data_IF_014381628282
#
_entry.id   IF_014381628282
#
_cell.length_a   1.000
_cell.length_b   1.000
_cell.length_c   1.000
_cell.angle_alpha   90.00
_cell.angle_beta   90.00
_cell.angle_gamma   90.00
#
_symmetry.space_group_name_H-M   'P 1'
#
loop_
_entity.id
_entity.type
_entity.pdbx_description
1 polymer ?
#
# COMPACT_ATOMS: atom_id res chain seq x y z
N UNK A 1 -32.22 -2.75 -1.20
CA UNK A 1 -31.84 -3.29 -2.90
C UNK A 1 -30.95 -4.40 -2.36
N UNK A 2 -31.22 -5.79 -2.92
CA UNK A 2 -29.96 -6.79 -2.29
C UNK A 2 -28.80 -6.81 -2.91
N UNK A 3 -28.53 -6.12 -4.31
CA UNK A 3 -27.22 -6.11 -4.85
C UNK A 3 -26.59 -4.44 -5.05
N UNK A 4 -25.71 -4.08 -5.28
CA UNK A 4 -25.16 -2.69 -4.76
C UNK A 4 -25.64 -2.31 -6.16
N UNK A 5 -25.82 -0.87 -6.47
CA UNK A 5 -25.96 -0.14 -7.52
C UNK A 5 -24.75 -0.31 -8.48
N UNK A 6 -24.28 -0.56 -10.33
CA UNK A 6 -23.25 -0.69 -10.76
C UNK A 6 -23.42 0.67 -12.17
N UNK A 7 -22.81 0.52 -12.87
CA UNK A 7 -22.51 1.83 -13.75
C UNK A 7 -23.52 1.35 -15.07
N UNK A 8 -23.72 0.05 -15.03
CA UNK A 8 -24.77 -0.87 -16.16
C UNK A 8 -26.09 -0.70 -16.25
N UNK A 9 -26.21 -0.43 -14.22
CA UNK A 9 -27.84 -0.26 -14.14
C UNK A 9 -28.35 0.53 -14.62
N UNK A 10 -28.61 1.10 -15.07
CA UNK A 10 -29.58 2.25 -15.58
C UNK A 10 -30.94 2.56 -14.65
N UNK A 11 -31.25 1.80 -13.60
CA UNK A 11 -32.57 1.85 -12.78
C UNK A 11 -32.20 2.51 -12.23
N UNK A 12 -31.02 2.50 -11.49
CA UNK A 12 -30.49 3.00 -9.47
C UNK A 12 -29.02 4.10 -10.25
N UNK A 13 -28.60 4.14 -11.53
CA UNK A 13 -27.18 4.65 -11.32
C UNK A 13 -27.65 6.18 -11.24
N UNK A 14 -26.68 7.34 -10.86
CA UNK A 14 -27.14 8.22 -10.87
C UNK A 14 -27.11 8.75 -12.45
N UNK A 15 -28.18 9.95 -12.98
CA UNK A 15 -27.82 10.31 -13.57
C UNK A 15 -26.67 11.48 -13.86
N UNK A 16 -26.84 11.96 -14.85
CA UNK A 16 -25.60 13.48 -14.92
C UNK A 16 -25.55 14.54 -14.22
N UNK A 17 -26.72 14.69 -14.26
CA UNK A 17 -26.87 15.91 -13.24
C UNK A 17 -26.99 15.94 -12.05
N UNK A 18 -27.09 14.37 -11.36
CA UNK A 18 -27.14 14.26 -9.98
C UNK A 18 -25.15 14.14 -9.91
N UNK A 19 -24.10 13.23 -10.71
CA UNK A 19 -23.02 13.22 -10.97
C UNK A 19 -22.38 14.48 -11.05
N UNK A 20 -22.99 15.75 -11.78
CA UNK A 20 -22.70 16.79 -11.64
C UNK A 20 -22.40 17.69 -10.39
N UNK A 21 -23.82 17.67 -9.34
CA UNK A 21 -24.03 18.28 -8.40
C UNK A 21 -23.17 17.66 -7.38
N UNK A 22 -23.17 16.07 -7.63
CA UNK A 22 -21.91 15.53 -6.41
C UNK A 22 -20.06 15.96 -6.94
N UNK A 23 -19.77 16.19 -8.25
CA UNK A 23 -18.50 16.81 -8.65
C UNK A 23 -18.38 18.26 -7.78
N UNK A 24 -19.57 18.71 -7.72
CA UNK A 24 -19.60 20.52 -7.34
C UNK A 24 -19.40 20.15 -5.76
N UNK A 25 -19.89 19.25 -4.89
CA UNK A 25 -19.34 19.01 -3.62
C UNK A 25 -18.57 18.25 -3.24
N UNK A 26 -17.60 18.15 -3.91
CA UNK A 26 -15.89 17.53 -3.92
C UNK A 26 -15.21 18.37 -4.98
N UNK A 27 -15.35 19.50 -4.74
CA UNK A 27 -14.61 20.26 -5.42
C UNK A 27 -13.93 19.70 -6.91
N UNK A 28 -14.71 19.71 -7.54
CA UNK A 28 -14.29 18.98 -8.88
C UNK A 28 -13.90 18.02 -9.19
N UNK A 29 -13.73 17.12 -8.15
CA UNK A 29 -12.50 16.10 -7.78
C UNK A 29 -13.50 14.62 -8.60
N UNK A 30 -14.38 14.63 -9.27
CA UNK A 30 -14.54 13.53 -9.97
C UNK A 30 -13.78 13.40 -11.40
N UNK A 31 -12.78 12.12 -11.83
CA UNK A 31 -12.28 11.76 -12.71
C UNK A 31 -13.43 10.47 -13.15
N UNK A 32 -12.64 9.80 -14.95
CA UNK A 32 -12.67 9.19 -15.71
C UNK A 32 -11.27 8.00 -15.68
N UNK A 33 -11.28 7.10 -15.04
CA UNK A 33 -10.19 6.53 -14.43
C UNK A 33 -10.39 5.51 -16.13
N UNK A 34 -9.16 5.32 -16.73
CA UNK A 34 -8.83 4.57 -17.44
C UNK A 34 -7.89 2.88 -17.31
N UNK A 35 -7.98 1.78 -18.08
CA UNK A 35 -6.54 0.38 -18.31
C UNK A 35 -5.81 1.48 -18.61
N UNK A 36 -4.09 1.26 -17.81
CA UNK A 36 -3.14 1.98 -18.83
C UNK A 36 -2.93 1.44 -20.01
N UNK A 37 -3.23 -0.11 -20.31
CA UNK A 37 -3.35 -0.29 -22.08
C UNK A 37 -4.42 0.78 -23.08
N UNK A 38 -5.41 1.37 -22.49
CA UNK A 38 -6.40 2.06 -23.05
C UNK A 38 -6.10 3.05 -23.98
N UNK A 39 -4.59 3.66 -24.17
CA UNK A 39 -4.11 4.51 -24.56
C UNK A 39 -3.48 4.19 -26.12
N UNK A 40 -3.34 2.54 -26.22
CA UNK A 40 -2.69 1.59 -26.96
C UNK A 40 -3.91 1.19 -27.60
N UNK A 41 -5.19 0.96 -27.12
CA UNK A 41 -6.52 0.66 -28.49
C UNK A 41 -6.98 1.01 -29.35
N UNK A 42 -7.35 0.32 -29.87
CA UNK A 42 -7.93 1.33 -31.40
C UNK A 42 -8.93 2.15 -31.39
N UNK A 43 -9.64 2.29 -30.34
CA UNK A 43 -10.67 3.37 -29.84
C UNK A 43 -10.27 4.44 -29.54
N UNK A 44 -8.98 4.49 -28.13
CA UNK A 44 -8.92 5.30 -27.65
C UNK A 44 -7.08 5.83 -27.99
N UNK A 45 -6.27 5.07 -29.13
CA UNK A 45 -5.60 5.35 -29.81
C UNK A 45 -4.66 6.47 -29.40
N UNK A 46 -3.48 7.07 -28.59
CA UNK A 46 -2.55 8.06 -28.63
C UNK A 46 -1.50 7.55 -28.73
N UNK A 47 -0.50 7.85 -30.08
CA UNK A 47 0.99 7.35 -30.29
C UNK A 47 1.76 7.93 -29.03
N UNK A 48 1.51 8.98 -29.06
CA UNK A 48 2.60 9.32 -27.53
C UNK A 48 2.06 8.56 -26.35
N UNK A 49 1.10 8.88 -25.97
CA UNK A 49 1.00 8.16 -24.41
C UNK A 49 1.14 6.57 -24.37
N UNK A 50 1.00 6.25 -25.89
CA UNK A 50 0.92 4.37 -25.79
C UNK A 50 2.62 3.85 -25.81
N UNK A 51 3.21 5.24 -26.71
CA UNK A 51 4.59 4.66 -26.19
C UNK A 51 5.16 5.18 -24.77
N UNK A 52 4.54 5.46 -23.99
CA UNK A 52 4.71 6.35 -22.99
C UNK A 52 4.42 4.81 -21.84
N UNK A 53 2.92 4.22 -22.06
CA UNK A 53 2.64 3.61 -21.33
C UNK A 53 3.61 1.69 -21.47
N UNK A 54 3.58 1.75 -22.71
CA UNK A 54 5.04 1.04 -23.10
C UNK A 54 6.08 0.61 -22.20
N UNK A 55 6.90 1.85 -22.43
CA UNK A 55 7.86 2.19 -21.47
C UNK A 55 7.99 1.84 -20.10
N UNK A 56 6.92 2.63 -19.50
CA UNK A 56 6.79 2.47 -18.68
C UNK A 56 5.76 1.60 -17.81
N UNK A 57 5.66 0.16 -17.87
CA UNK A 57 4.67 -0.98 -18.03
C UNK A 57 4.79 -1.13 -16.92
N UNK A 58 5.93 -1.44 -16.13
CA UNK A 58 6.72 -2.28 -15.39
C UNK A 58 6.83 -1.12 -14.22
N UNK A 59 7.23 0.52 -14.43
CA UNK A 59 7.42 1.21 -13.45
C UNK A 59 6.57 1.34 -12.69
N UNK A 60 6.68 1.23 -11.45
CA UNK A 60 5.94 1.17 -9.53
C UNK A 60 5.81 2.45 -9.82
N UNK A 61 6.46 3.74 -9.99
CA UNK A 61 5.92 5.00 -10.01
C UNK A 61 5.27 5.83 -10.62
N UNK A 62 5.48 5.10 -12.00
CA UNK A 62 4.45 5.92 -12.75
C UNK A 62 3.33 5.15 -12.74
N UNK A 63 2.94 3.90 -12.32
CA UNK A 63 1.79 3.18 -12.17
C UNK A 63 1.24 4.21 -10.99
N UNK A 64 1.47 3.84 -9.96
CA UNK A 64 0.53 4.83 -8.69
C UNK A 64 0.15 6.31 -9.05
N UNK A 65 0.51 6.72 -9.56
CA UNK A 65 0.33 8.43 -10.35
C UNK A 65 -0.95 8.35 -11.01
N UNK A 66 -1.61 7.17 -11.55
CA UNK A 66 -2.36 6.99 -12.59
C UNK A 66 -3.76 6.24 -12.18
N UNK A 67 -5.00 6.92 -11.78
CA UNK A 67 -6.10 6.43 -11.05
C UNK A 67 -6.49 5.18 -11.48
N UNK A 68 -6.70 4.64 -12.53
CA UNK A 68 -7.28 3.50 -13.27
C UNK A 68 -6.36 2.30 -13.22
N UNK A 69 -5.36 2.57 -12.38
CA UNK A 69 -4.18 1.59 -12.94
C UNK A 69 -3.72 0.85 -11.60
N UNK A 70 -3.07 -0.13 -10.82
CA UNK A 70 -3.11 -1.33 -10.41
C UNK A 70 -1.43 -1.54 -10.80
N UNK A 71 -0.60 -1.88 -9.79
CA UNK A 71 0.78 -2.81 -10.19
C UNK A 71 0.31 -4.35 -10.14
N UNK A 72 -0.73 -4.86 -10.12
CA UNK A 72 -0.76 -6.02 -10.69
C UNK A 72 -2.02 -5.62 -11.68
N UNK A 73 -1.25 -5.90 -13.20
CA UNK A 73 -2.14 -5.20 -14.43
C UNK A 73 -3.28 -5.74 -14.56
N UNK A 74 -3.03 -7.59 -14.29
CA UNK A 74 -3.94 -8.06 -14.65
C UNK A 74 -5.70 -7.94 -13.79
N UNK A 75 -5.30 -7.19 -12.87
CA UNK A 75 -6.87 -6.57 -12.09
C UNK A 75 -6.89 -5.30 -12.78
N UNK A 76 -6.41 -4.78 -14.07
CA UNK A 76 -7.24 -4.07 -14.78
C UNK A 76 -7.87 -4.23 -15.70
N UNK A 77 -7.73 -4.86 -16.74
CA UNK A 77 -8.46 -5.45 -17.59
C UNK A 77 -7.28 -6.81 -18.71
N UNK A 78 -8.51 -7.70 -19.07
CA UNK A 78 -8.14 -8.56 -19.78
C UNK A 78 -7.97 -8.30 -21.28
N UNK A 79 -8.66 -7.53 -21.72
CA UNK A 79 -9.31 -7.20 -23.23
C UNK A 79 -8.37 -6.61 -24.10
N UNK A 80 -7.76 -5.74 -23.52
CA UNK A 80 -6.65 -4.82 -23.84
C UNK A 80 -4.93 -5.11 -23.05
N UNK A 81 -4.26 -4.93 -23.58
CA UNK A 81 -2.61 -5.23 -23.26
C UNK A 81 -1.86 -3.91 -24.31
N UNK A 82 -0.97 -3.47 -23.58
CA UNK A 82 0.47 -2.66 -24.40
C UNK A 82 0.72 -3.44 -25.50
N UNK A 83 0.60 -4.61 -25.26
CA UNK A 83 1.57 -5.97 -26.35
C UNK A 83 0.93 -6.28 -27.41
N UNK A 84 -0.50 -6.21 -27.76
CA UNK A 84 -1.57 -6.51 -28.48
C UNK A 84 -1.69 -5.34 -29.22
N UNK A 85 -1.63 -5.58 -30.24
CA UNK A 85 -1.87 -4.67 -31.66
C UNK A 85 -3.83 -4.42 -31.87
N UNK A 86 -4.31 -3.15 -32.56
CA UNK A 86 -5.57 -3.68 -32.31
C UNK A 86 -6.67 -3.71 -31.63
N UNK A 87 -6.41 -3.86 -30.11
CA UNK A 87 -6.93 -4.40 -29.69
C UNK A 87 -8.27 -3.40 -28.97
N UNK A 88 -9.55 -4.21 -28.84
CA UNK A 88 -10.27 -2.94 -27.91
C UNK A 88 -10.25 -3.21 -26.42
N UNK A 89 -10.58 -1.51 -25.87
CA UNK A 89 -10.23 -1.96 -24.56
C UNK A 89 -11.63 -1.91 -24.06
N UNK A 90 -12.12 -2.26 -23.43
CA UNK A 90 -13.31 -2.27 -22.46
C UNK A 90 -12.77 -1.46 -21.20
N UNK A 91 -13.62 -1.57 -20.05
CA UNK A 91 -13.65 -1.01 -18.68
C UNK A 91 -12.68 -2.00 -17.69
N UNK A 92 -13.21 -3.04 -17.76
CA UNK A 92 -12.11 -4.31 -17.32
C UNK A 92 -12.79 -4.32 -15.56
N UNK A 93 -12.31 -4.19 -15.06
CA UNK A 93 -12.05 -4.46 -13.41
C UNK A 93 -11.79 -3.00 -13.04
N UNK A 94 -11.10 -2.23 -13.85
CA UNK A 94 -11.35 -0.90 -13.63
C UNK A 94 -12.12 -0.13 -12.79
N UNK A 95 -12.74 0.61 -11.97
CA UNK A 95 -13.62 1.63 -12.03
C UNK A 95 -14.51 2.55 -12.82
N UNK A 96 -15.29 2.54 -12.98
CA UNK A 96 -15.98 3.28 -14.27
C UNK A 96 -15.67 5.42 -13.72
N UNK A 97 -15.78 5.40 -12.48
CA UNK A 97 -15.49 6.76 -12.32
C UNK A 97 -14.23 7.31 -10.65
N UNK A 98 -13.64 7.89 -10.57
CA UNK A 98 -12.78 8.02 -9.20
C UNK A 98 -12.82 9.24 -8.76
N UNK A 99 -13.54 9.23 -7.37
CA UNK A 99 -12.93 10.28 -6.26
C UNK A 99 -11.83 11.03 -6.49
N UNK A 100 -10.88 11.78 -7.11
CA UNK A 100 -9.06 11.90 -6.46
C UNK A 100 -9.82 13.01 -5.06
N UNK A 101 -9.67 11.85 -4.05
CA UNK A 101 -9.50 12.94 -2.95
C UNK A 101 -8.21 13.62 -2.08
N UNK A 102 -8.25 14.70 -2.18
CA UNK A 102 -7.22 15.39 -1.14
C UNK A 102 -7.37 16.05 0.29
N UNK A 103 -8.72 16.27 0.50
CA UNK A 103 -9.55 16.25 2.07
C UNK A 103 -10.77 15.05 2.51
N UNK A 104 -10.59 15.76 3.65
CA UNK A 104 -11.04 14.45 4.52
C UNK A 104 -12.32 14.60 3.97
N UNK A 105 -12.95 15.78 4.10
CA UNK A 105 -14.23 16.25 3.26
C UNK A 105 -14.68 15.88 2.26
N UNK A 106 -13.74 15.25 1.16
CA UNK A 106 -14.08 14.78 0.04
C UNK A 106 -14.73 12.87 0.50
N UNK A 107 -14.23 12.73 0.86
CA UNK A 107 -14.00 11.21 1.56
C UNK A 107 -15.49 11.18 2.20
N UNK A 108 -15.55 12.19 3.37
CA UNK A 108 -17.36 11.57 3.82
C UNK A 108 -18.54 12.12 3.26
N UNK A 109 -18.07 13.16 2.25
CA UNK A 109 -19.23 13.13 1.12
C UNK A 109 -19.27 12.18 0.06
N UNK A 110 -18.01 11.33 -0.18
CA UNK A 110 -18.59 9.92 -1.20
C UNK A 110 -19.24 9.26 -0.12
N UNK A 111 -18.93 8.75 1.05
CA UNK A 111 -19.37 8.00 1.72
C UNK A 111 -20.70 8.00 2.04
N UNK A 112 -21.16 9.24 1.99
CA UNK A 112 -22.73 9.98 2.44
C UNK A 112 -23.18 9.44 0.79
N UNK A 113 -22.65 9.70 -0.02
CA UNK A 113 -23.51 9.98 -1.61
C UNK A 113 -23.44 8.15 -2.05
N UNK A 114 -22.40 7.41 -1.58
CA UNK A 114 -21.94 6.09 -1.81
C UNK A 114 -23.51 5.57 -1.28
N UNK A 115 -23.68 5.51 0.30
CA UNK A 115 -25.01 4.88 0.86
C UNK A 115 -26.29 5.79 0.28
N UNK A 116 -26.23 6.60 -0.15
CA UNK A 116 -27.20 7.55 -0.49
C UNK A 116 -27.98 6.82 -2.00
N UNK A 117 -27.50 6.49 -2.65
CA UNK A 117 -26.91 5.94 -4.03
C UNK A 117 -26.78 4.13 -4.01
N UNK A 118 -26.59 3.59 -2.55
CA UNK A 118 -26.36 2.35 -3.17
C UNK A 118 -25.23 1.73 -3.61
N UNK A 119 -24.14 2.73 -4.12
CA UNK A 119 -23.04 2.39 -5.29
C UNK A 119 -22.32 1.37 -4.13
N UNK A 120 -21.64 0.73 -5.81
CA UNK A 120 -20.46 -0.03 -4.65
C UNK A 120 -19.39 1.17 -5.37
N UNK A 121 -18.32 0.75 -3.68
CA UNK A 121 -17.35 1.55 -3.56
C UNK A 121 -16.14 0.63 -3.21
N UNK A 122 -15.32 1.01 -4.23
CA UNK A 122 -13.55 0.65 -3.83
C UNK A 122 -12.65 1.42 -3.47
N UNK A 123 -11.88 1.48 -2.58
CA UNK A 123 -10.86 2.41 -1.68
C UNK A 123 -9.11 2.04 -2.60
N UNK A 124 -8.61 3.32 -2.97
CA UNK A 124 -7.56 2.85 -3.74
C UNK A 124 -6.39 3.83 -2.93
N UNK A 125 -5.13 3.42 -2.48
CA UNK A 125 -4.29 4.15 -2.57
C UNK A 125 -2.84 4.29 -3.61
N UNK A 126 -2.44 3.34 -3.45
CA UNK A 126 -1.46 2.86 -4.77
C UNK A 126 -1.89 1.97 -5.45
N UNK A 127 -2.35 0.98 -5.43
CA UNK A 127 -2.71 0.09 -6.38
C UNK A 127 -2.34 -1.47 -6.25
N UNK A 128 -1.26 -1.59 -5.20
CA UNK A 128 -0.29 -2.55 -4.74
C UNK A 128 -0.80 -3.96 -4.15
N UNK A 129 -2.15 -3.74 -4.26
CA UNK A 129 -2.90 -4.76 -4.08
C UNK A 129 -3.18 -6.13 -5.05
N UNK A 130 -2.21 -7.29 -4.41
CA UNK A 130 -1.67 -8.41 -5.30
C UNK A 130 -3.33 -9.44 -5.29
N UNK A 131 -4.60 -9.05 -5.23
CA UNK A 131 -6.02 -9.73 -4.51
C UNK A 131 -6.87 -9.02 -5.64
N UNK A 132 -6.83 -8.02 -6.04
CA UNK A 132 -7.12 -6.96 -6.37
C UNK A 132 -8.74 -6.43 -5.72
N UNK A 133 -8.22 -6.00 -4.87
CA UNK A 133 -9.21 -5.43 -3.33
C UNK A 133 -9.42 -3.85 -3.91
N UNK A 134 -8.17 -3.00 -4.31
CA UNK A 134 -8.46 -1.92 -4.21
C UNK A 134 -8.89 -1.61 -5.83
N UNK A 135 -9.90 -2.42 -6.61
CA UNK A 135 -10.73 -2.49 -7.58
C UNK A 135 -11.65 -2.81 -8.48
N UNK A 136 -12.70 -2.55 -8.65
CA UNK A 136 -13.61 -3.55 -9.27
C UNK A 136 -14.07 -2.99 -10.73
N UNK A 137 -15.44 -4.21 -10.82
CA UNK A 137 -16.07 -3.73 -12.44
C UNK A 137 -17.21 -3.13 -12.01
N UNK A 138 -17.62 -1.54 -12.38
CA UNK A 138 -19.00 -0.73 -12.38
C UNK A 138 -19.13 0.17 -10.87
N UNK A 139 -17.93 -0.05 -10.42
CA UNK A 139 -17.76 0.57 -8.66
C UNK A 139 -17.50 2.19 -8.96
N UNK A 140 -18.15 3.06 -7.98
CA UNK A 140 -17.34 4.46 -7.44
C UNK A 140 -15.92 3.97 -7.15
N UNK A 141 -14.80 4.41 -7.63
CA UNK A 141 -13.67 4.23 -6.80
C UNK A 141 -13.21 5.54 -6.02
N UNK A 142 -12.74 5.32 -4.45
CA UNK A 142 -11.96 6.74 -3.86
C UNK A 142 -10.97 6.68 -3.90
N UNK A 143 -10.04 7.30 -4.39
CA UNK A 143 -8.60 7.69 -4.58
C UNK A 143 -8.05 8.58 -3.64
N UNK A 144 -7.23 8.37 -2.91
CA UNK A 144 -6.72 9.02 -1.39
C UNK A 144 -5.29 9.40 -1.81
N UNK A 145 -4.69 8.96 -3.11
CA UNK A 145 -3.42 9.26 -3.37
C UNK A 145 -2.44 10.24 -3.06
N UNK A 146 -3.13 11.67 -3.15
CA UNK A 146 -3.02 12.29 -3.05
C UNK A 146 -3.40 12.87 -1.86
N UNK A 147 -3.57 12.67 -1.01
CA UNK A 147 -3.52 12.66 0.57
C UNK A 147 -2.19 12.65 1.19
N UNK A 148 -1.47 13.62 0.51
CA UNK A 148 0.26 13.70 1.22
C UNK A 148 0.69 14.31 2.36
N UNK A 149 0.03 14.50 3.73
CA UNK A 149 0.42 15.33 4.53
C UNK A 149 1.02 14.54 5.56
N UNK A 150 2.24 14.65 6.19
CA UNK A 150 3.49 14.38 7.28
C UNK A 150 3.62 15.31 7.88
N UNK A 151 3.44 14.66 9.11
CA UNK A 151 3.71 15.64 10.12
C UNK A 151 4.31 15.33 11.41
N UNK A 152 5.36 15.93 11.99
CA UNK A 152 6.38 15.37 13.19
C UNK A 152 5.08 15.36 14.23
N UNK A 153 4.87 14.74 15.35
CA UNK A 153 4.76 14.71 16.51
C UNK A 153 5.70 14.45 17.63
N UNK A 154 6.45 15.44 18.08
CA UNK A 154 7.36 15.57 19.15
C UNK A 154 7.14 14.87 20.38
N UNK A 155 5.97 14.39 21.20
CA UNK A 155 5.87 14.12 21.55
C UNK A 155 3.86 13.45 21.76
N UNK A 156 3.81 12.11 21.31
CA UNK A 156 2.68 12.14 21.28
C UNK A 156 2.01 11.18 22.58
N UNK A 157 0.67 11.96 23.36
CA UNK A 157 0.29 12.07 24.47
C UNK A 157 -1.03 11.00 24.46
N UNK A 158 -1.85 10.06 24.71
CA UNK A 158 -2.67 9.16 24.21
C UNK A 158 -3.06 8.10 24.82
N UNK A 159 -4.11 7.81 25.54
CA UNK A 159 -4.65 6.35 25.83
C UNK A 159 -3.53 6.46 26.88
N UNK A 160 -2.92 6.99 27.99
CA UNK A 160 -1.88 7.05 28.96
C UNK A 160 -0.34 6.72 28.44
N UNK A 161 -0.08 6.66 27.08
CA UNK A 161 1.04 6.67 26.12
C UNK A 161 1.66 7.78 26.45
N UNK A 162 2.75 7.93 26.52
CA UNK A 162 3.46 9.19 26.43
C UNK A 162 4.85 8.30 25.33
N UNK A 163 4.90 8.87 23.95
CA UNK A 163 5.90 8.40 23.03
C UNK A 163 6.65 9.59 22.44
N UNK A 164 8.01 9.67 22.35
CA UNK A 164 8.47 10.52 21.49
C UNK A 164 8.53 10.42 20.14
N UNK A 165 8.87 11.22 19.35
CA UNK A 165 9.04 11.33 18.13
C UNK A 165 8.20 10.33 17.17
N UNK A 166 6.84 10.84 17.52
CA UNK A 166 5.91 9.92 16.40
C UNK A 166 5.76 10.64 15.04
N UNK A 167 5.10 10.15 13.65
CA UNK A 167 4.87 10.89 13.06
C UNK A 167 3.57 10.25 12.65
N UNK A 168 2.57 11.65 12.03
CA UNK A 168 1.12 11.57 11.69
C UNK A 168 1.57 11.32 9.97
N UNK A 169 1.17 10.50 9.38
CA UNK A 169 0.69 10.13 7.85
C UNK A 169 -0.57 10.02 7.66
N UNK A 170 -0.40 10.85 6.22
CA UNK A 170 -1.97 10.87 5.32
C UNK A 170 -2.13 9.63 4.57
N UNK A 171 -3.30 9.39 4.43
CA UNK A 171 -3.57 8.15 3.94
C UNK A 171 -3.17 7.61 2.04
N UNK A 172 -2.43 9.12 1.52
CA UNK A 172 -1.91 8.68 0.08
C UNK A 172 -0.43 8.82 0.02
N UNK A 173 -0.11 8.66 1.76
CA UNK A 173 1.99 9.03 1.89
C UNK A 173 2.15 7.38 1.61
N UNK A 174 3.71 6.82 0.82
CA UNK A 174 3.71 6.17 0.76
C UNK A 174 5.68 5.76 1.80
N UNK A 175 5.68 4.76 1.48
CA UNK A 175 6.53 4.21 2.40
C UNK A 175 7.84 5.04 1.84
N UNK A 176 8.96 5.32 0.63
CA UNK A 176 9.77 6.21 0.03
C UNK A 176 9.60 7.51 0.65
N UNK A 177 8.58 8.35 0.76
CA UNK A 177 8.06 9.56 0.98
C UNK A 177 8.68 10.15 2.69
N UNK A 178 8.28 8.38 3.49
CA UNK A 178 7.77 8.42 4.78
C UNK A 178 9.61 8.32 5.33
N UNK A 179 10.59 7.49 4.36
CA UNK A 179 11.85 7.73 4.66
C UNK A 179 12.48 8.79 4.25
N UNK A 180 12.26 9.40 3.31
CA UNK A 180 13.49 10.42 2.95
C UNK A 180 13.23 11.31 3.69
N UNK A 181 11.81 11.51 3.85
CA UNK A 181 11.53 12.65 5.23
C UNK A 181 11.45 12.15 6.82
N UNK A 182 11.82 11.17 7.19
CA UNK A 182 12.14 11.01 8.47
C UNK A 182 13.86 10.83 8.72
N UNK A 183 14.47 10.58 7.21
CA UNK A 183 16.35 10.23 7.29
C UNK A 183 16.63 12.09 7.97
N UNK A 184 15.58 12.97 7.18
CA UNK A 184 16.47 14.47 7.50
C UNK A 184 16.13 15.04 8.98
N UNK A 185 15.72 13.73 10.32
CA UNK A 185 15.19 14.10 11.29
C UNK A 185 15.84 13.04 12.10
N UNK A 186 16.81 12.38 11.56
CA UNK A 186 17.51 11.11 11.79
C UNK A 186 16.63 10.09 12.58
N UNK A 187 15.64 9.69 11.91
CA UNK A 187 14.09 8.91 12.22
C UNK A 187 13.91 8.10 11.31
N UNK A 188 13.54 6.64 11.71
CA UNK A 188 13.00 5.35 11.09
C UNK A 188 11.74 4.96 11.45
N UNK A 189 11.28 4.41 10.83
CA UNK A 189 9.73 3.94 10.85
C UNK A 189 9.75 2.50 10.54
N UNK A 190 8.99 1.95 10.84
CA UNK A 190 8.87 0.23 10.74
C UNK A 190 7.77 -0.16 9.35
N UNK A 191 8.43 0.32 8.27
CA UNK A 191 7.69 0.27 6.90
C UNK A 191 8.32 -0.85 6.07
N UNK A 192 7.38 -0.87 4.73
CA UNK A 192 7.39 -2.12 3.60
C UNK A 192 8.98 -1.47 2.94
N UNK A 193 9.59 -2.66 2.38
CA UNK A 193 10.82 -2.40 1.57
C UNK A 193 10.55 -1.67 0.00
N UNK A 194 9.51 -1.93 -0.60
CA UNK A 194 9.18 -1.34 -1.75
C UNK A 194 8.51 0.29 -1.17
N UNK A 195 9.48 0.77 -1.45
CA UNK A 195 8.88 2.85 -1.35
C UNK A 195 7.78 3.39 -2.01
N UNK A 196 7.11 2.37 -3.19
CA UNK A 196 5.67 2.99 -3.74
C UNK A 196 4.31 2.56 -3.22
N UNK A 197 4.87 1.63 -2.09
CA UNK A 197 3.70 1.27 -0.84
C UNK A 197 3.24 2.15 -0.21
N UNK A 198 1.67 2.20 -0.30
CA UNK A 198 1.10 3.05 0.83
C UNK A 198 1.06 3.30 2.03
N UNK A 199 1.86 3.59 2.78
CA UNK A 199 2.18 3.40 4.24
C UNK A 199 1.06 3.09 5.15
N UNK A 200 -0.04 4.06 5.13
CA UNK A 200 -0.91 3.87 5.84
C UNK A 200 -2.12 3.08 5.78
N UNK A 201 -2.17 2.67 3.96
CA UNK A 201 -3.08 1.50 3.51
C UNK A 201 -2.96 0.16 4.15
N UNK A 202 -3.44 -0.55 3.10
CA UNK A 202 -3.45 -2.09 3.42
C UNK A 202 -2.52 -3.02 3.87
N UNK A 203 -1.41 -1.91 3.64
CA UNK A 203 0.41 -2.53 4.33
C UNK A 203 -0.21 -2.40 5.60
N UNK A 204 -0.36 -0.92 6.31
CA UNK A 204 -0.27 -1.00 7.82
C UNK A 204 -1.57 -1.82 8.28
N UNK A 205 -2.75 -1.49 7.50
CA UNK A 205 -4.05 -2.31 8.42
C UNK A 205 -3.71 -4.03 8.00
N UNK A 206 -2.72 -4.51 6.98
CA UNK A 206 -2.85 -5.82 6.91
C UNK A 206 -1.74 -6.80 7.93
N UNK A 207 -0.90 -6.18 8.90
CA UNK A 207 0.29 -6.09 9.50
C UNK A 207 1.72 -5.57 9.38
N UNK A 208 1.71 -5.62 7.72
CA UNK A 208 2.82 -5.21 7.34
C UNK A 208 4.48 -5.31 8.09
N UNK A 209 4.97 -6.20 6.95
CA UNK A 209 6.50 -6.90 7.32
C UNK A 209 7.47 -5.78 7.28
N UNK A 210 8.55 -5.83 7.67
CA UNK A 210 10.20 -4.62 7.80
C UNK A 210 11.22 -5.68 8.12
N UNK A 211 12.55 -5.28 7.25
CA UNK A 211 13.44 -5.67 7.84
C UNK A 211 14.07 -5.03 9.14
N UNK A 212 13.22 -4.08 9.16
CA UNK A 212 13.58 -4.02 11.02
C UNK A 212 12.31 -4.49 11.80
N UNK A 213 11.43 -5.56 11.16
CA UNK A 213 10.34 -6.21 12.40
C UNK A 213 10.84 -7.10 13.55
N UNK A 214 12.13 -7.48 13.06
CA UNK A 214 12.96 -8.33 14.26
C UNK A 214 12.88 -7.39 15.48
N UNK A 215 13.31 -5.88 15.35
CA UNK A 215 13.61 -4.99 16.41
C UNK A 215 12.69 -4.25 16.67
N UNK A 216 11.34 -4.33 16.11
CA UNK A 216 10.37 -3.42 16.76
C UNK A 216 8.90 -4.05 15.67
N UNK A 217 9.09 -5.23 15.98
CA UNK A 217 7.64 -5.74 15.69
C UNK A 217 7.17 -5.30 14.36
N UNK A 218 5.91 -5.94 13.67
CA UNK A 218 5.09 -5.16 12.60
C UNK A 218 4.85 -4.04 12.57
N UNK A 219 4.69 -3.39 11.13
CA UNK A 219 3.89 -2.10 11.20
C UNK A 219 2.91 -1.65 12.00
N UNK A 220 2.03 -3.07 12.28
CA UNK A 220 0.96 -2.74 12.91
C UNK A 220 1.37 -2.63 14.30
N UNK A 221 1.99 -3.22 15.21
CA UNK A 221 2.47 -3.01 16.13
C UNK A 221 3.09 -1.47 17.06
N UNK A 222 3.47 -0.59 15.40
CA UNK A 222 3.63 0.50 15.92
C UNK A 222 2.83 1.64 15.46
N UNK A 223 1.82 1.15 15.73
CA UNK A 223 0.70 2.21 15.48
C UNK A 223 -0.14 2.67 16.78
N UNK A 224 -0.51 4.11 16.61
CA UNK A 224 -0.63 5.18 18.19
C UNK A 224 -2.41 4.83 17.93
N UNK A 225 -2.64 5.51 16.72
CA UNK A 225 -4.07 6.55 16.49
C UNK A 225 -4.34 5.80 15.04
N UNK A 226 -5.43 5.86 14.63
CA UNK A 226 -5.96 6.00 13.44
C UNK A 226 -7.22 7.20 13.43
N UNK A 227 -7.51 8.27 12.16
CA UNK A 227 -8.24 8.89 12.53
C UNK A 227 -8.58 8.80 10.91
N UNK A 228 -10.25 8.32 10.52
CA UNK A 228 -11.10 7.86 9.94
C UNK A 228 -12.37 8.16 9.52
N UNK A 229 -13.31 7.75 8.38
CA UNK A 229 -14.54 7.83 7.78
C UNK A 229 -14.92 6.35 8.03
N UNK A 230 -15.69 6.19 9.03
CA UNK A 230 -16.56 5.33 9.27
C UNK A 230 -17.85 4.69 8.05
N UNK A 231 -18.29 3.89 8.39
CA UNK A 231 -19.49 3.50 7.05
C UNK A 231 -20.53 4.67 7.08
N UNK A 232 -21.14 5.07 7.70
CA UNK A 232 -22.15 5.83 8.30
C UNK A 232 -21.76 7.18 8.00
N UNK A 233 -20.39 7.67 7.44
CA UNK A 233 -19.69 8.99 7.00
C UNK A 233 -19.41 9.75 8.09
N UNK A 234 -19.20 9.28 9.14
CA UNK A 234 -18.73 9.66 10.76
C UNK A 234 -17.48 10.12 10.66
N UNK A 235 -16.53 11.46 10.92
CA UNK A 235 -15.14 11.10 11.01
C UNK A 235 -14.81 10.76 12.76
N UNK A 236 -13.98 9.74 12.68
CA UNK A 236 -13.52 8.90 14.11
C UNK A 236 -12.02 8.95 14.40
N UNK A 237 -12.11 9.36 15.65
CA UNK A 237 -10.77 8.20 16.24
C UNK A 237 -10.30 6.95 16.45
N UNK A 238 -9.81 6.28 16.45
CA UNK A 238 -9.63 4.84 16.93
C UNK A 238 -8.31 4.76 17.29
N UNK A 239 -8.33 4.37 18.96
CA UNK A 239 -6.91 4.00 19.54
C UNK A 239 -7.16 3.03 20.47
N UNK A 240 -6.32 2.80 21.32
CA UNK A 240 -6.62 2.11 22.54
C UNK A 240 -7.22 2.25 23.74
N UNK A 241 -7.81 3.48 23.67
CA UNK A 241 -8.80 4.02 25.00
C UNK A 241 -10.56 4.33 24.10
N UNK A 242 -10.22 4.60 22.62
CA UNK A 242 -11.48 4.85 21.94
C UNK A 242 -11.79 4.20 20.47
N UNK A 243 -12.78 3.96 20.80
CA UNK A 243 -13.19 2.68 19.43
C UNK A 243 -12.30 1.62 19.36
N UNK A 244 -11.90 1.08 20.54
CA UNK A 244 -11.04 -0.04 20.91
C UNK A 244 -11.33 -1.31 19.80
N UNK A 245 -12.31 -1.64 19.55
CA UNK A 245 -12.38 -2.95 18.61
C UNK A 245 -12.59 -2.45 17.04
N UNK A 246 -12.76 -0.98 17.03
CA UNK A 246 -12.36 -0.71 15.54
C UNK A 246 -10.63 -0.08 15.41
N UNK A 247 -10.03 -0.15 16.34
CA UNK A 247 -8.48 0.28 16.13
C UNK A 247 -8.21 -1.04 16.32
N UNK A 248 -8.83 -1.82 17.01
CA UNK A 248 -8.01 -3.80 16.59
C UNK A 248 -8.15 -3.92 15.58
N UNK A 249 -9.53 -3.90 14.65
CA UNK A 249 -9.80 -4.32 13.57
C UNK A 249 -8.62 -3.72 12.80
N UNK A 250 -8.70 -2.80 12.40
CA UNK A 250 -7.81 -1.49 11.68
C UNK A 250 -6.27 -2.23 11.94
N UNK A 251 -5.81 -2.21 12.86
CA UNK A 251 -4.34 -2.91 13.40
C UNK A 251 -4.26 -4.72 12.87
N UNK A 252 -4.34 -5.06 11.89
CA UNK A 252 -4.00 -5.94 11.33
C UNK A 252 -5.27 -6.96 10.71
N UNK A 253 -6.50 -6.41 10.95
CA UNK A 253 -7.64 -7.39 10.53
C UNK A 253 -7.83 -6.92 8.54
N UNK A 254 -6.54 -6.57 8.25
CA UNK A 254 -7.17 -6.16 6.57
C UNK A 254 -7.70 -4.67 6.28
N UNK A 255 -7.03 -3.65 5.25
CA UNK A 255 -7.61 -2.55 4.56
C UNK A 255 -8.86 -2.65 4.16
N UNK A 256 -9.41 -1.48 4.03
CA UNK A 256 -10.81 -0.98 2.84
C UNK A 256 -12.00 -1.72 3.62
N UNK A 257 -12.31 -2.29 4.34
CA UNK A 257 -12.92 -2.66 5.08
C UNK A 257 -14.59 -2.14 6.25
N UNK A 258 -13.16 -1.70 7.19
CA UNK A 258 -13.92 -1.34 8.63
C UNK A 258 -13.96 -0.12 8.34
N UNK A 259 -13.35 0.68 7.99
CA UNK A 259 -13.55 2.49 7.40
C UNK A 259 -12.58 3.01 6.58
N UNK A 260 -13.07 3.74 6.34
CA UNK A 260 -12.02 4.72 5.36
C UNK A 260 -10.51 5.48 6.04
N UNK A 261 -9.63 5.19 5.89
CA UNK A 261 -8.45 5.55 7.33
C UNK A 261 -8.06 7.01 6.55
N UNK A 262 -7.84 8.06 7.08
CA UNK A 262 -7.43 9.44 6.60
C UNK A 262 -6.00 9.46 7.33
N UNK A 263 -5.91 9.15 7.96
CA UNK A 263 -4.97 9.56 8.87
C UNK A 263 -4.28 8.26 9.60
N UNK A 264 -2.80 7.73 10.10
CA UNK A 264 -2.63 7.16 11.05
C UNK A 264 -1.28 8.17 12.02
N UNK A 265 -1.35 7.57 12.92
CA UNK A 265 -0.04 7.85 13.90
C UNK A 265 0.72 6.93 14.09
N UNK A 266 2.04 6.45 13.69
CA UNK A 266 3.11 6.04 13.82
C UNK A 266 4.07 5.99 14.77
N UNK A 267 4.72 4.95 15.85
CA UNK A 267 6.07 5.15 16.48
C UNK A 267 7.20 5.59 15.35
N UNK A 268 8.05 6.36 15.42
CA UNK A 268 9.26 6.41 15.17
C UNK A 268 10.65 5.89 15.81
N UNK A 269 11.99 5.46 15.65
CA UNK A 269 12.61 5.66 16.36
C UNK A 269 14.20 6.09 15.75
N UNK A 270 14.94 6.62 16.64
CA UNK A 270 15.99 7.05 15.96
C UNK A 270 16.98 5.93 14.98
N UNK A 271 17.29 6.26 13.96
CA UNK A 271 17.95 5.59 12.75
C UNK A 271 19.22 4.63 13.52
N UNK A 272 19.36 3.50 13.16
CA UNK A 272 19.88 2.67 14.25
C UNK A 272 20.82 2.37 13.59
N UNK A 273 22.70 2.42 13.78
CA UNK A 273 24.06 1.87 13.21
C UNK A 273 23.27 0.44 12.99
N UNK A 274 23.45 0.24 11.33
CA UNK A 274 23.32 -1.93 10.91
C UNK A 274 23.98 -2.30 10.74
N UNK A 275 24.74 -3.61 11.18
CA UNK A 275 25.13 -4.01 10.90
C UNK A 275 24.73 -4.94 9.59
N UNK A 276 24.88 -4.74 8.13
CA UNK A 276 24.79 -5.62 6.83
C UNK A 276 25.08 -6.64 6.33
N UNK A 277 24.63 -7.80 5.98
CA UNK A 277 25.23 -9.23 5.50
C UNK A 277 24.38 -9.60 4.76
N UNK A 278 25.44 -9.38 3.20
CA UNK A 278 24.88 -9.43 1.87
C UNK A 278 25.69 -11.02 1.06
N UNK A 279 24.94 -11.62 0.58
CA UNK A 279 25.13 -12.81 -0.13
C UNK A 279 24.71 -12.61 -1.70
N UNK A 280 25.68 -13.56 -2.74
CA UNK A 280 25.28 -14.16 -3.75
C UNK A 280 25.93 -14.92 -3.91
N UNK A 281 25.35 -16.18 -4.06
CA UNK A 281 25.62 -17.99 -4.40
C UNK A 281 25.09 -18.27 -5.63
N UNK A 282 26.71 -18.57 -6.74
CA UNK A 282 25.97 -19.27 -7.71
C UNK A 282 26.59 -21.04 -7.79
N UNK A 283 25.50 -21.78 -7.20
CA UNK A 283 25.88 -23.18 -7.28
C UNK A 283 26.77 -23.91 -8.30
N UNK A 284 27.84 -24.82 -7.85
CA UNK A 284 28.44 -25.78 -8.84
C UNK A 284 27.66 -26.76 -9.51
N UNK A 285 26.71 -27.12 -8.89
CA UNK A 285 25.55 -28.67 -9.09
C UNK A 285 24.55 -28.15 -8.73
N UNK A 286 23.23 -28.30 -8.94
CA UNK A 286 21.68 -28.66 -8.35
C UNK A 286 21.74 -29.41 -7.06
N UNK A 287 22.19 -30.49 -6.83
CA UNK A 287 22.47 -31.51 -5.84
C UNK A 287 23.08 -30.50 -4.40
N UNK A 288 24.04 -29.38 -4.82
CA UNK A 288 24.74 -28.67 -3.63
C UNK A 288 23.93 -27.57 -3.16
N UNK A 289 23.01 -26.98 -4.73
CA UNK A 289 22.69 -25.91 -4.42
C UNK A 289 20.92 -26.75 -3.27
N UNK A 290 20.37 -27.54 -4.14
CA UNK A 290 19.07 -28.76 -3.05
C UNK A 290 19.58 -28.11 -1.88
N UNK A 291 20.81 -28.86 -0.89
CA UNK A 291 21.69 -28.75 0.07
C UNK A 291 21.40 -27.49 0.73
N UNK A 292 21.84 -26.71 -0.31
CA UNK A 292 22.33 -25.44 0.40
C UNK A 292 21.00 -24.63 0.70
N UNK A 293 20.01 -24.80 0.16
CA UNK A 293 18.70 -23.97 0.38
C UNK A 293 18.47 -24.61 1.68
N UNK A 294 18.40 -25.88 1.91
CA UNK A 294 17.51 -26.61 3.18
C UNK A 294 18.65 -26.57 4.13
N UNK A 295 19.88 -26.21 4.33
CA UNK A 295 20.37 -25.78 5.48
C UNK A 295 20.51 -24.26 5.56
N UNK A 296 20.06 -23.28 4.33
CA UNK A 296 19.88 -21.96 5.05
C UNK A 296 18.60 -21.78 5.48
N UNK A 297 17.41 -22.12 5.27
CA UNK A 297 16.37 -22.56 5.64
C UNK A 297 16.57 -23.13 7.09
N UNK A 298 17.37 -24.17 7.25
CA UNK A 298 17.89 -24.96 9.21
C UNK A 298 18.04 -23.81 9.54
N UNK A 299 18.98 -22.80 9.03
CA UNK A 299 19.97 -22.06 9.87
C UNK A 299 18.91 -20.36 10.05
N UNK A 300 17.82 -20.38 9.47
CA UNK A 300 16.91 -19.25 9.52
C UNK A 300 16.76 -18.96 10.81
N UNK A 301 16.22 -19.76 12.16
CA UNK A 301 15.93 -19.40 13.45
C UNK A 301 17.11 -19.12 14.26
N UNK A 302 18.40 -19.60 13.71
CA UNK A 302 19.64 -18.84 14.59
C UNK A 302 20.32 -17.52 14.19
N UNK A 303 19.68 -17.09 12.92
CA UNK A 303 19.46 -15.99 12.86
C UNK A 303 18.74 -15.10 13.54
N UNK A 304 17.24 -15.72 13.21
CA UNK A 304 16.45 -14.93 14.09
C UNK A 304 16.40 -14.12 15.66
N UNK A 305 17.07 -15.50 16.61
CA UNK A 305 17.82 -15.32 17.42
C UNK A 305 18.88 -14.54 17.57
N UNK A 306 19.44 -14.15 16.79
CA UNK A 306 20.73 -13.68 17.07
C UNK A 306 20.18 -12.19 16.21
N UNK A 307 19.07 -11.65 16.60
CA UNK A 307 18.34 -10.67 16.30
C UNK A 307 18.65 -9.93 14.69
N UNK A 308 18.75 -10.69 13.84
CA UNK A 308 18.63 -10.71 12.52
C UNK A 308 17.55 -10.68 11.88
N UNK A 309 17.40 -9.76 10.56
CA UNK A 309 16.25 -10.01 9.89
C UNK A 309 16.72 -9.49 8.11
N UNK A 310 15.86 -9.78 7.74
CA UNK A 310 15.95 -9.67 5.77
C UNK A 310 15.26 -10.40 5.04
N UNK A 311 15.85 -10.52 3.69
CA UNK A 311 15.08 -11.20 2.72
C UNK A 311 15.96 -12.14 2.21
N UNK A 312 15.29 -13.25 1.66
CA UNK A 312 16.42 -14.14 0.57
C UNK A 312 15.53 -14.72 -0.32
N UNK A 313 16.10 -15.10 -1.55
CA UNK A 313 15.64 -15.22 -2.91
C UNK A 313 16.68 -16.35 -3.32
N UNK A 314 15.41 -17.85 -3.93
CA UNK A 314 16.44 -18.64 -4.68
C UNK A 314 15.55 -18.78 -5.75
N UNK A 315 16.74 -18.34 -6.63
CA UNK A 315 16.73 -18.66 -8.60
C UNK A 315 16.78 -20.06 -8.85
N UNK A 316 16.78 -20.26 -9.96
CA UNK A 316 16.51 -21.84 -10.78
C UNK A 316 18.52 -22.02 -10.60
N UNK A 317 19.33 -21.30 -11.07
CA UNK A 317 20.84 -21.74 -10.30
C UNK A 317 21.29 -20.18 -9.50
N UNK A 318 20.98 -19.71 -8.75
CA UNK A 318 21.40 -18.74 -7.58
C UNK A 318 20.33 -18.40 -7.14
N UNK A 319 21.27 -17.97 -5.56
CA UNK A 319 20.22 -17.34 -4.71
C UNK A 319 21.22 -15.94 -3.74
N UNK A 320 19.98 -14.92 -3.54
CA UNK A 320 20.36 -14.06 -3.00
C UNK A 320 20.11 -13.68 -1.46
N UNK A 321 20.92 -13.41 -0.20
CA UNK A 321 20.07 -13.40 1.13
C UNK A 321 20.90 -11.98 1.40
N UNK A 322 20.28 -11.04 1.66
CA UNK A 322 20.22 -9.91 2.83
C UNK A 322 19.54 -9.37 3.96
N UNK A 323 20.54 -9.47 4.85
CA UNK A 323 20.06 -9.58 6.49
C UNK A 323 21.04 -8.48 6.84
N UNK A 324 19.67 -8.20 7.99
CA UNK A 324 20.33 -6.90 8.90
C UNK A 324 20.49 -7.11 9.87
N UNK A 325 21.29 -6.24 11.16
CA UNK A 325 20.98 -6.51 12.40
C UNK A 325 21.74 -4.97 13.39
N UNK A 326 20.44 -4.56 13.74
CA UNK A 326 20.24 -3.33 13.99
C UNK A 326 21.08 -3.42 15.58
N UNK A 327 21.84 -2.39 15.78
CA UNK A 327 23.12 -2.09 17.31
C UNK A 327 23.17 -3.58 17.25
N UNK A 328 23.62 -4.12 16.12
CA UNK A 328 24.53 -4.98 16.13
C UNK A 328 25.80 -4.87 16.68
N UNK A 329 26.32 -6.00 17.44
CA UNK A 329 27.90 -6.23 17.72
C UNK A 329 28.48 -6.60 16.78
N UNK A 330 29.94 -6.49 16.40
CA UNK A 330 30.99 -6.97 14.88
C UNK A 330 31.27 -8.37 15.17
N UNK A 331 31.50 -8.57 16.75
CA UNK A 331 32.27 -9.94 17.12
C UNK A 331 30.83 -10.92 17.03
N UNK A 332 29.82 -10.54 17.76
CA UNK A 332 28.58 -11.38 17.65
C UNK A 332 27.72 -11.74 16.22
N UNK A 333 28.36 -11.04 15.38
CA UNK A 333 27.60 -10.78 14.18
C UNK A 333 28.79 -11.94 13.44
N UNK A 334 29.80 -11.92 13.56
CA UNK A 334 30.94 -12.89 13.13
C UNK A 334 31.07 -14.01 13.78
N UNK A 335 30.54 -14.60 14.57
CA UNK A 335 30.29 -15.39 15.50
C UNK A 335 28.91 -16.20 14.86
N UNK A 336 27.87 -15.41 14.71
CA UNK A 336 26.62 -15.51 13.81
C UNK A 336 26.81 -15.95 13.05
N UNK A 337 27.22 -15.60 11.81
CA UNK A 337 27.50 -15.58 10.52
C UNK A 337 28.63 -16.91 10.18
N UNK A 338 29.47 -17.32 11.26
CA UNK A 338 30.58 -17.86 11.03
C UNK A 338 29.92 -19.67 11.07
N UNK A 339 29.16 -19.79 12.12
CA UNK A 339 27.98 -20.83 12.52
C UNK A 339 27.76 -21.70 11.23
N UNK A 340 27.50 -20.68 9.79
CA UNK A 340 27.36 -21.22 8.77
C UNK A 340 27.83 -21.59 7.16
N UNK A 341 29.14 -20.60 7.43
CA UNK A 341 29.94 -20.87 6.58
C UNK A 341 30.94 -22.28 7.03
#
# INVERSE_FOLDING_TARGET
RRCRCIANDSTCWPNSTVWQGFNQSIDGRLVIPQSSAAVCSSTQFNAYMCALAKTQWTNSSWRIDQVGTMQSYNWENTSCSVFIENSTCDQGAVPVLAVNATLPEHVQTTIQFVQRYNLRLVIKTSGHDFLGRSTAYGALLLWVHYMKNMTLIDIYTGCGNVVPNAIRLSAGVEWGEVYSWLNEHNLTAIGGSSGTVGSVGGYLQGGGHSILSRWKGLSTDNILEFDVVTADGQRQTANACQNKDLFWALAGGGGGTFAVVLNAVLRTYPSPPLIVFLWYISPLNGTRYDNFIRDVVKFLPTLADGNWSGYFSFYDASASLAFICPYGDMNVANATISGFI
#
